data_IF_436524541114
#
_entry.id   IF_436524541114
#
_cell.length_a   1.000
_cell.length_b   1.000
_cell.length_c   1.000
_cell.angle_alpha   90.00
_cell.angle_beta   90.00
_cell.angle_gamma   90.00
#
_symmetry.space_group_name_H-M   'P 1'
#
loop_
_entity.id
_entity.type
_entity.pdbx_description
1 polymer ?
#
# COMPACT_ATOMS: atom_id res chain seq x y z
N UNK A 1 38.61 51.38 13.21
CA UNK A 1 39.46 50.43 12.20
C UNK A 1 40.05 48.92 13.53
N UNK A 2 39.76 47.91 12.76
CA UNK A 2 41.06 46.61 12.58
C UNK A 2 41.15 46.25 14.53
N UNK A 3 41.33 45.03 14.71
CA UNK A 3 41.08 43.33 14.21
C UNK A 3 41.97 42.65 14.93
N UNK A 4 40.74 41.70 15.40
CA UNK A 4 41.85 40.57 15.81
C UNK A 4 40.90 38.85 16.39
N UNK A 5 40.31 38.04 15.72
CA UNK A 5 40.36 36.80 15.10
C UNK A 5 41.20 35.92 16.33
N UNK A 6 40.61 35.03 16.96
CA UNK A 6 41.02 33.96 17.52
C UNK A 6 40.32 32.95 17.14
N UNK A 7 40.73 31.68 16.17
CA UNK A 7 40.61 30.52 15.73
C UNK A 7 41.73 29.45 16.47
N UNK A 8 40.38 28.59 17.10
CA UNK A 8 40.92 27.31 17.52
C UNK A 8 40.69 25.93 16.96
N UNK A 9 41.53 25.14 16.84
CA UNK A 9 41.07 23.95 16.37
C UNK A 9 40.88 23.11 17.01
N UNK A 10 40.46 21.82 16.59
CA UNK A 10 39.58 20.33 17.40
C UNK A 10 40.54 19.55 17.86
N UNK A 11 40.02 18.93 18.87
CA UNK A 11 40.49 17.73 19.48
C UNK A 11 40.27 16.27 18.86
N UNK A 12 41.40 15.82 18.63
CA UNK A 12 41.68 14.46 18.74
C UNK A 12 41.31 13.41 19.72
N UNK A 13 40.35 12.46 19.40
CA UNK A 13 40.44 11.59 20.58
C UNK A 13 39.54 10.66 20.04
N UNK A 14 39.56 9.12 19.90
CA UNK A 14 40.62 8.14 20.60
C UNK A 14 40.10 6.95 20.11
N UNK A 15 41.21 5.84 20.00
CA UNK A 15 41.20 4.31 19.61
C UNK A 15 42.24 3.90 18.86
N UNK A 16 43.35 3.74 19.46
CA UNK A 16 44.22 2.72 18.42
C UNK A 16 44.01 1.11 19.51
N UNK A 17 43.65 0.48 19.07
CA UNK A 17 44.39 -1.10 18.81
C UNK A 17 43.84 -2.53 17.56
N UNK A 18 44.78 -3.21 17.34
CA UNK A 18 44.47 -4.06 17.08
C UNK A 18 44.60 -4.72 16.20
N UNK A 19 45.04 -5.62 15.46
CA UNK A 19 45.26 -6.51 14.33
C UNK A 19 44.81 -8.10 14.44
N UNK A 20 43.91 -8.75 13.56
CA UNK A 20 44.78 -9.77 12.60
C UNK A 20 44.09 -10.65 11.96
N UNK A 21 44.64 -10.65 10.74
CA UNK A 21 44.26 -11.80 10.06
C UNK A 21 43.14 -13.21 9.80
N UNK A 22 42.41 -13.78 8.85
CA UNK A 22 42.61 -14.29 8.35
C UNK A 22 41.75 -15.16 7.38
N UNK A 23 42.05 -15.53 6.03
CA UNK A 23 41.64 -16.04 4.95
C UNK A 23 40.06 -17.19 4.85
N UNK A 24 39.55 -17.18 4.09
CA UNK A 24 38.38 -18.40 3.95
C UNK A 24 38.26 -18.51 2.97
N UNK A 25 38.95 -19.58 2.13
CA UNK A 25 38.11 -20.30 0.90
C UNK A 25 38.57 -21.78 0.86
N UNK A 26 37.37 -22.26 0.50
CA UNK A 26 36.77 -23.65 0.39
C UNK A 26 35.33 -23.64 -0.69
N UNK A 27 35.78 -23.36 -1.65
CA UNK A 27 34.94 -24.08 -2.32
C UNK A 27 34.13 -25.99 -2.36
N UNK A 28 33.13 -26.53 -2.38
CA UNK A 28 33.13 -27.81 -2.41
C UNK A 28 32.27 -27.56 -3.81
N UNK A 29 32.63 -28.36 -4.70
CA UNK A 29 32.32 -29.38 -5.44
C UNK A 29 32.07 -30.61 -5.47
N UNK A 30 30.93 -31.15 -5.36
CA UNK A 30 30.50 -32.41 -5.48
C UNK A 30 29.61 -33.28 -6.97
N UNK A 31 30.78 -33.67 -7.67
CA UNK A 31 30.41 -34.96 -8.52
C UNK A 31 29.96 -35.68 -8.54
N UNK A 32 29.22 -36.38 -9.05
CA UNK A 32 28.42 -37.70 -9.23
C UNK A 32 29.44 -39.08 -9.41
N UNK A 33 28.63 -40.11 -9.07
CA UNK A 33 28.86 -41.66 -9.35
C UNK A 33 27.66 -42.32 -8.89
N UNK A 34 26.80 -42.70 -9.46
CA UNK A 34 26.21 -44.04 -10.31
C UNK A 34 25.93 -44.91 -9.53
N UNK A 35 24.83 -45.92 -9.77
CA UNK A 35 24.58 -47.20 -9.33
C UNK A 35 23.58 -47.70 -9.54
N UNK A 36 21.97 -47.71 -9.93
CA UNK A 36 21.56 -48.50 -11.30
C UNK A 36 20.67 -49.76 -10.98
N UNK A 37 19.76 -50.00 -11.61
CA UNK A 37 18.81 -50.38 -12.26
C UNK A 37 18.22 -51.52 -11.22
N UNK A 38 16.68 -51.31 -11.16
CA UNK A 38 15.62 -52.23 -11.90
C UNK A 38 14.45 -52.16 -11.86
N UNK A 39 13.22 -52.26 -11.90
CA UNK A 39 12.40 -52.66 -13.30
C UNK A 39 11.23 -52.39 -13.24
N UNK A 40 10.42 -52.31 -14.38
CA UNK A 40 8.95 -51.57 -14.14
C UNK A 40 8.09 -53.39 -14.39
N UNK A 41 6.98 -53.74 -14.54
CA UNK A 41 5.73 -53.05 -15.50
C UNK A 41 4.96 -52.82 -14.87
N UNK A 42 3.93 -52.21 -15.95
CA UNK A 42 2.30 -51.80 -15.83
C UNK A 42 1.42 -53.37 -16.46
N UNK A 43 0.02 -52.93 -16.36
CA UNK A 43 -1.01 -52.69 -15.81
C UNK A 43 -2.16 -53.72 -15.68
N UNK A 44 -3.21 -53.82 -14.87
CA UNK A 44 -4.36 -54.22 -14.84
C UNK A 44 -5.36 -53.67 -14.74
N UNK A 45 -6.92 -53.72 -15.35
CA UNK A 45 -7.97 -52.84 -15.38
C UNK A 45 -8.70 -54.25 -15.98
N UNK A 46 -9.97 -54.01 -15.10
CA UNK A 46 -11.05 -54.70 -15.54
C UNK A 46 -11.79 -55.41 -14.24
N UNK A 47 -13.24 -55.78 -13.33
CA UNK A 47 -14.03 -55.04 -14.34
C UNK A 47 -15.42 -55.39 -13.44
N UNK A 48 -16.30 -54.81 -13.55
CA UNK A 48 -17.99 -54.83 -13.13
C UNK A 48 -18.45 -56.17 -12.64
N UNK A 49 -18.84 -56.15 -11.38
CA UNK A 49 -20.37 -57.22 -11.59
C UNK A 49 -21.43 -56.82 -10.23
N UNK A 50 -22.57 -55.80 -10.48
CA UNK A 50 -23.48 -56.42 -11.20
C UNK A 50 -24.88 -56.96 -10.90
N UNK A 51 -26.01 -56.10 -10.54
CA UNK A 51 -27.39 -56.47 -9.93
C UNK A 51 -28.06 -56.54 -8.98
N UNK A 52 -28.76 -56.45 -8.25
CA UNK A 52 -30.41 -55.31 -9.20
C UNK A 52 -31.55 -55.37 -8.04
N UNK A 53 -32.27 -54.50 -8.58
CA UNK A 53 -33.85 -53.92 -7.94
C UNK A 53 -34.06 -54.55 -6.59
N UNK A 54 -35.39 -54.80 -6.08
CA UNK A 54 -36.81 -53.44 -6.08
C UNK A 54 -37.20 -52.90 -5.04
N UNK A 55 -38.06 -51.91 -5.28
CA UNK A 55 -39.13 -51.12 -4.37
C UNK A 55 -40.11 -52.13 -4.15
N UNK A 56 -41.59 -51.82 -3.18
CA UNK A 56 -42.80 -51.14 -3.86
C UNK A 56 -42.87 -49.82 -2.82
N UNK A 57 -44.11 -49.31 -3.54
CA UNK A 57 -44.70 -48.07 -3.12
C UNK A 57 -45.69 -48.17 -1.90
N UNK A 58 -46.00 -47.15 -1.28
CA UNK A 58 -47.53 -46.56 -1.11
C UNK A 58 -47.52 -45.32 0.07
N UNK A 59 -47.71 -44.45 -0.10
CA UNK A 59 -48.33 -43.26 -0.02
C UNK A 59 -49.30 -42.94 0.88
N UNK A 60 -48.78 -41.74 1.08
CA UNK A 60 -50.17 -40.86 1.91
C UNK A 60 -50.22 -39.52 1.39
N UNK A 61 -51.68 -38.86 1.17
CA UNK A 61 -51.86 -37.46 0.95
C UNK A 61 -51.90 -36.67 2.02
N UNK A 62 -51.59 -35.84 1.51
CA UNK A 62 -52.35 -34.65 2.30
C UNK A 62 -52.32 -33.11 1.74
N UNK A 63 -53.49 -32.69 1.71
CA UNK A 63 -54.39 -31.13 1.27
C UNK A 63 -53.45 -30.31 1.08
N UNK A 64 -53.42 -29.63 0.03
CA UNK A 64 -53.69 -28.10 0.01
C UNK A 64 -54.77 -27.23 0.91
N UNK A 65 -54.34 -26.45 1.27
CA UNK A 65 -55.54 -25.28 1.68
C UNK A 65 -54.39 -24.19 1.28
N UNK A 66 -55.12 -23.19 0.81
CA UNK A 66 -54.81 -21.98 0.48
C UNK A 66 -54.64 -21.09 1.88
N UNK A 67 -53.79 -20.59 1.77
CA UNK A 67 -53.99 -19.33 2.73
C UNK A 67 -53.45 -17.98 2.06
N UNK A 68 -54.75 -17.16 2.62
CA UNK A 68 -54.54 -15.88 1.43
C UNK A 68 -53.59 -14.67 2.09
N UNK A 69 -53.37 -13.96 1.02
CA UNK A 69 -52.43 -13.23 0.87
C UNK A 69 -52.62 -11.70 0.97
N UNK A 70 -52.38 -10.96 2.64
CA UNK A 70 -53.07 -9.61 3.04
C UNK A 70 -52.69 -9.93 4.81
N UNK A 71 -51.14 -9.29 5.00
CA UNK A 71 -51.23 -8.18 6.05
C UNK A 71 -49.83 -7.21 6.00
N UNK A 72 -50.16 -6.33 5.59
CA UNK A 72 -48.92 -5.17 5.76
C UNK A 72 -48.38 -5.46 6.82
N UNK A 73 -46.98 -5.62 6.72
CA UNK A 73 -45.74 -4.52 7.44
C UNK A 73 -44.76 -4.51 6.86
N UNK A 74 -44.31 -3.25 6.02
CA UNK A 74 -43.58 -1.82 6.91
C UNK A 74 -42.26 -2.17 5.96
N UNK A 75 -41.72 -0.96 6.37
CA UNK A 75 -40.30 -0.26 5.50
C UNK A 75 -39.62 -0.66 3.93
N UNK A 76 -40.74 0.13 3.30
CA UNK A 76 -39.88 1.01 2.55
C UNK A 76 -39.08 1.66 2.75
N UNK A 77 -37.44 0.57 3.01
CA UNK A 77 -36.12 1.41 2.93
C UNK A 77 -36.10 2.19 1.75
N UNK A 78 -36.81 3.72 1.74
CA UNK A 78 -36.14 4.42 0.49
C UNK A 78 -34.77 4.55 1.09
N UNK A 79 -34.05 4.20 -0.06
CA UNK A 79 -32.56 4.32 0.01
C UNK A 79 -32.23 6.16 -0.26
N UNK A 80 -31.77 6.60 0.72
CA UNK A 80 -31.45 7.64 1.15
C UNK A 80 -30.69 7.95 0.04
N UNK A 81 -30.47 9.18 -0.78
CA UNK A 81 -29.32 8.75 -1.60
C UNK A 81 -28.41 9.50 -0.87
N UNK A 82 -27.54 8.51 -0.71
CA UNK A 82 -25.86 8.61 -0.62
C UNK A 82 -25.07 9.62 -1.21
N UNK A 83 -25.43 10.49 -0.44
CA UNK A 83 -25.05 12.16 -0.95
C UNK A 83 -23.67 11.88 -1.57
N UNK A 84 -23.84 12.14 -2.82
CA UNK A 84 -22.68 12.30 -3.56
C UNK A 84 -21.70 13.44 -3.73
N UNK A 85 -21.09 13.51 -2.61
CA UNK A 85 -20.15 14.14 -1.86
C UNK A 85 -19.54 14.60 -3.34
N UNK A 86 -19.42 15.99 -3.84
CA UNK A 86 -18.53 16.26 -5.29
C UNK A 86 -17.32 16.27 -4.99
N UNK A 87 -16.69 15.18 -6.03
CA UNK A 87 -15.19 14.58 -5.86
C UNK A 87 -14.62 15.80 -6.02
N UNK A 88 -13.68 16.64 -5.02
CA UNK A 88 -12.66 17.30 -5.18
C UNK A 88 -11.55 17.17 -5.74
N UNK A 89 -11.01 17.51 -6.64
CA UNK A 89 -10.01 17.06 -7.69
C UNK A 89 -9.20 18.38 -8.19
N UNK A 90 -7.55 17.96 -7.76
CA UNK A 90 -7.05 19.06 -9.02
C UNK A 90 -5.72 17.96 -9.91
N UNK A 91 -5.67 18.66 -10.74
CA UNK A 91 -5.09 17.69 -12.14
C UNK A 91 -3.53 18.48 -12.24
N UNK A 92 -2.48 18.32 -11.97
CA UNK A 92 -0.93 18.91 -12.36
C UNK A 92 -0.22 18.06 -13.15
N UNK A 93 0.97 18.89 -13.67
CA UNK A 93 1.62 18.29 -14.54
C UNK A 93 2.79 18.55 -13.70
N UNK A 94 3.76 17.47 -13.16
CA UNK A 94 5.14 17.59 -13.10
C UNK A 94 6.09 17.23 -14.18
N UNK A 95 6.97 17.95 -14.27
CA UNK A 95 8.17 17.92 -15.47
C UNK A 95 9.16 17.37 -14.90
N UNK A 96 9.67 17.05 -13.94
CA UNK A 96 10.72 16.35 -13.14
C UNK A 96 10.34 15.62 -11.89
N UNK A 97 11.68 14.64 -11.88
CA UNK A 97 11.04 14.16 -10.25
C UNK A 97 11.60 15.12 -9.23
N UNK A 98 12.30 15.83 -9.20
CA UNK A 98 12.63 17.26 -8.47
C UNK A 98 11.22 17.92 -8.50
N UNK A 99 10.24 18.16 -9.48
CA UNK A 99 9.68 18.89 -9.20
C UNK A 99 8.15 18.12 -8.82
N UNK A 100 8.01 16.73 -8.58
CA UNK A 100 7.66 15.49 -8.35
C UNK A 100 7.94 15.32 -6.30
N UNK A 101 8.96 15.43 -6.59
CA UNK A 101 9.45 15.05 -4.88
C UNK A 101 8.85 16.81 -4.17
N UNK A 102 8.80 17.84 -4.92
CA UNK A 102 8.27 19.33 -4.18
C UNK A 102 7.34 19.59 -3.91
N UNK A 103 5.89 18.82 -4.97
CA UNK A 103 5.04 18.53 -4.81
C UNK A 103 4.86 17.46 -3.27
N UNK A 104 5.07 16.96 -3.25
CA UNK A 104 5.08 15.78 -2.28
C UNK A 104 5.61 16.95 -0.90
N UNK A 105 6.49 17.49 -0.76
CA UNK A 105 7.13 17.92 -0.03
C UNK A 105 5.85 19.27 0.73
N UNK A 106 5.05 20.15 -0.32
CA UNK A 106 3.86 20.70 -0.23
C UNK A 106 2.70 20.24 0.53
N UNK A 107 2.38 18.91 -0.18
CA UNK A 107 1.59 17.90 0.48
C UNK A 107 1.86 17.55 1.73
N UNK A 108 3.45 17.31 1.99
CA UNK A 108 3.42 16.65 3.50
C UNK A 108 3.29 17.90 5.09
N UNK A 109 4.19 18.99 4.34
CA UNK A 109 3.45 20.58 5.12
C UNK A 109 2.25 20.78 5.49
N UNK A 110 1.83 20.74 4.12
CA UNK A 110 -0.26 20.66 4.78
C UNK A 110 -0.63 19.48 5.32
N UNK A 111 -0.40 18.36 5.39
CA UNK A 111 -0.79 17.58 5.96
C UNK A 111 -1.23 17.27 7.48
N UNK A 112 -2.50 16.53 8.27
CA UNK A 112 -2.80 17.02 9.64
C UNK A 112 -2.51 15.34 10.06
N UNK A 113 -2.48 15.19 11.30
CA UNK A 113 -2.59 13.68 11.84
C UNK A 113 -3.95 12.79 10.95
N UNK A 114 -3.99 11.67 10.86
CA UNK A 114 -4.11 10.61 10.12
C UNK A 114 -4.69 10.79 8.87
N UNK A 115 -3.88 11.60 7.95
CA UNK A 115 -4.12 11.75 6.46
C UNK A 115 -3.18 10.95 5.40
N UNK A 116 -4.30 10.72 4.78
CA UNK A 116 -4.14 8.72 4.13
C UNK A 116 -3.56 9.28 2.30
N UNK A 117 -2.62 9.20 2.15
CA UNK A 117 -2.29 9.34 0.64
C UNK A 117 -2.11 7.88 0.09
N UNK A 118 -3.29 7.52 -0.77
CA UNK A 118 -3.02 6.33 -1.90
C UNK A 118 -2.66 6.69 -2.93
N UNK A 119 -0.95 6.29 -3.88
CA UNK A 119 -0.54 6.19 -4.48
C UNK A 119 -0.66 5.26 -5.13
N UNK A 120 -1.08 5.64 -6.64
CA UNK A 120 -1.91 5.05 -8.19
C UNK A 120 -0.92 5.52 -8.85
N UNK A 121 -0.35 4.63 -9.44
CA UNK A 121 0.25 4.17 -11.21
C UNK A 121 1.12 3.13 -11.55
N UNK A 122 1.83 3.44 -12.56
CA UNK A 122 2.70 2.07 -12.95
C UNK A 122 3.61 2.54 -12.75
N UNK A 123 4.41 1.05 -12.81
CA UNK A 123 5.63 1.09 -12.13
C UNK A 123 6.95 2.05 -12.75
N UNK A 124 7.57 3.19 -11.70
CA UNK A 124 8.62 4.13 -12.68
C UNK A 124 7.85 5.65 -12.55
N UNK A 125 6.48 5.42 -12.65
CA UNK A 125 5.30 6.87 -12.62
C UNK A 125 6.21 7.94 -11.08
N UNK A 126 6.63 7.61 -10.39
CA UNK A 126 7.64 8.38 -9.05
C UNK A 126 6.84 8.21 -7.90
N UNK A 127 5.85 7.34 -7.92
CA UNK A 127 5.17 7.20 -6.64
C UNK A 127 6.00 7.24 -5.05
N UNK A 128 7.14 6.26 -5.22
CA UNK A 128 8.28 6.69 -3.70
C UNK A 128 8.81 8.27 -3.76
N UNK A 129 8.87 8.28 -5.01
CA UNK A 129 9.64 9.74 -5.31
C UNK A 129 8.44 11.17 -4.65
N UNK A 130 7.54 11.04 -4.78
CA UNK A 130 6.01 11.33 -3.83
C UNK A 130 6.39 11.17 -2.30
N UNK A 131 6.16 10.57 -2.01
CA UNK A 131 6.01 9.84 -0.89
C UNK A 131 7.29 10.14 -0.19
N UNK A 132 9.10 10.39 -0.54
CA UNK A 132 9.66 10.48 0.04
C UNK A 132 9.58 12.55 -0.23
N UNK A 133 8.61 13.16 -0.56
CA UNK A 133 8.84 14.23 -0.79
C UNK A 133 8.20 14.71 0.30
N UNK A 134 6.65 14.05 0.56
CA UNK A 134 5.59 13.92 1.69
C UNK A 134 6.64 14.01 3.10
N UNK A 135 7.17 13.01 3.32
CA UNK A 135 8.02 13.11 4.35
C UNK A 135 8.79 14.06 4.34
N UNK A 136 9.89 14.69 3.40
CA UNK A 136 10.76 15.50 3.69
C UNK A 136 9.53 16.99 4.20
N UNK A 137 8.73 17.20 3.84
CA UNK A 137 7.64 17.94 4.30
C UNK A 137 7.14 17.61 5.25
N UNK A 138 6.86 16.67 5.87
CA UNK A 138 6.96 16.65 7.05
C UNK A 138 8.21 16.94 8.03
N UNK A 139 9.30 16.83 7.77
CA UNK A 139 10.50 17.19 8.63
C UNK A 139 11.91 15.84 8.78
N UNK A 140 11.57 15.32 8.02
CA UNK A 140 12.01 14.02 8.18
C UNK A 140 13.32 13.57 6.89
N UNK A 141 14.16 13.33 7.35
CA UNK A 141 15.49 12.77 6.61
C UNK A 141 14.62 12.15 5.11
N UNK A 142 15.31 12.78 4.24
CA UNK A 142 14.95 12.62 2.64
C UNK A 142 15.89 10.86 2.64
N UNK A 143 17.28 11.12 3.40
CA UNK A 143 18.11 9.78 3.07
C UNK A 143 17.51 8.11 3.57
N UNK A 144 16.19 8.84 4.89
CA UNK A 144 15.83 7.79 5.64
C UNK A 144 14.95 6.88 4.35
N UNK A 145 14.46 7.80 3.27
CA UNK A 145 13.09 7.41 2.77
C UNK A 145 13.40 6.75 1.50
N UNK A 146 12.80 5.00 1.59
CA UNK A 146 13.09 4.18 0.34
C UNK A 146 12.18 3.42 0.50
N UNK A 147 12.03 2.61 -0.78
CA UNK A 147 10.33 1.92 -0.75
C UNK A 147 10.34 0.85 -0.47
N UNK A 148 9.67 0.70 0.85
CA UNK A 148 9.45 -0.43 2.08
C UNK A 148 9.32 -1.78 1.70
N UNK A 149 9.54 -2.03 -0.36
CA UNK A 149 8.70 -3.12 -0.72
C UNK A 149 8.70 -4.63 -0.48
N UNK A 150 10.11 -4.74 0.31
CA UNK A 150 9.96 -6.11 0.97
C UNK A 150 10.19 -6.39 2.12
N UNK A 151 9.71 -5.18 3.45
CA UNK A 151 9.30 -4.87 4.48
C UNK A 151 7.55 -4.48 4.76
N UNK A 152 7.21 -4.36 3.60
CA UNK A 152 5.63 -3.82 3.50
C UNK A 152 5.44 -2.38 4.28
N UNK A 153 5.88 -2.17 5.53
CA UNK A 153 5.16 -1.56 5.81
C UNK A 153 6.54 -0.73 6.39
N UNK A 154 7.15 0.77 6.70
CA UNK A 154 8.05 1.51 7.37
C UNK A 154 7.38 2.30 8.07
N UNK A 155 7.83 2.83 9.67
CA UNK A 155 7.84 3.57 10.14
C UNK A 155 8.93 4.81 10.07
N UNK A 156 9.05 6.14 9.71
CA UNK A 156 9.67 6.78 10.47
C UNK A 156 9.17 7.96 11.43
N UNK A 157 10.47 8.34 12.14
CA UNK A 157 10.38 9.05 13.65
C UNK A 157 10.84 10.37 13.03
N UNK A 158 11.05 11.59 13.92
CA UNK A 158 12.15 12.72 13.40
C UNK A 158 11.09 14.06 13.21
N UNK A 159 10.31 13.63 12.50
CA UNK A 159 9.35 14.53 12.07
C UNK A 159 8.38 15.30 12.97
N UNK A 160 7.51 16.54 12.34
CA UNK A 160 6.39 17.32 12.98
C UNK A 160 5.34 16.04 13.27
N UNK A 161 5.40 15.04 12.30
CA UNK A 161 4.12 13.80 12.58
C UNK A 161 5.07 12.53 12.02
N UNK A 162 4.55 11.47 12.67
CA UNK A 162 5.11 10.27 12.83
C UNK A 162 4.95 9.61 11.11
N UNK A 163 5.41 8.64 10.44
CA UNK A 163 5.59 9.15 8.95
C UNK A 163 5.22 7.08 8.40
N UNK A 164 4.26 7.00 8.27
CA UNK A 164 3.82 5.50 7.83
C UNK A 164 4.29 5.53 6.14
N UNK A 165 4.98 4.77 5.69
CA UNK A 165 5.29 4.29 4.71
C UNK A 165 4.75 2.85 3.98
N UNK A 166 4.20 2.65 3.39
CA UNK A 166 3.51 1.08 2.74
C UNK A 166 3.33 1.01 1.65
N UNK A 167 3.94 -0.38 0.85
CA UNK A 167 4.26 -0.72 -0.24
C UNK A 167 3.95 -2.41 -0.35
N UNK A 168 2.73 -1.79 -1.50
CA UNK A 168 1.79 -2.97 -1.49
C UNK A 168 1.89 -3.76 -2.62
N UNK A 169 2.85 -3.60 -3.44
CA UNK A 169 3.09 -3.94 -4.87
C UNK A 169 3.56 -5.50 -4.93
N UNK A 170 4.12 -6.56 -3.88
CA UNK A 170 3.94 -7.63 -4.05
C UNK A 170 3.43 -8.78 -2.75
N UNK A 171 2.37 -7.36 -2.06
CA UNK A 171 1.06 -8.52 -1.68
C UNK A 171 -0.14 -9.31 -2.72
N UNK A 172 -0.21 -10.84 -1.67
CA UNK A 172 -1.26 -11.27 -2.48
C UNK A 172 -2.18 -12.05 -1.79
N UNK A 173 -3.53 -11.53 -1.90
CA UNK A 173 -4.76 -11.76 -1.18
C UNK A 173 -4.63 -11.21 0.42
N UNK A 174 -4.80 -12.16 1.63
CA UNK A 174 -4.99 -12.18 2.93
C UNK A 174 -4.17 -11.59 3.97
N UNK A 175 -3.08 -11.16 3.64
CA UNK A 175 -1.44 -11.06 3.80
C UNK A 175 -1.51 -9.82 4.78
N UNK A 176 -2.29 -9.03 3.95
CA UNK A 176 -2.66 -7.34 4.49
C UNK A 176 -2.95 -7.56 6.30
N UNK A 177 -3.25 -8.38 6.72
CA UNK A 177 -3.82 -8.10 8.08
C UNK A 177 -2.72 -8.34 8.69
N UNK A 178 -1.84 -9.11 8.27
CA UNK A 178 -0.91 -9.45 9.34
C UNK A 178 0.01 -8.53 9.47
N UNK A 179 -0.17 -7.35 8.87
CA UNK A 179 0.93 -6.21 8.52
C UNK A 179 1.11 -5.28 9.38
N UNK A 180 0.42 -5.59 10.46
CA UNK A 180 -0.20 -4.19 11.66
C UNK A 180 -0.53 -2.92 10.62
N UNK A 181 -1.00 -2.93 9.48
CA UNK A 181 -1.08 -1.84 8.76
C UNK A 181 -2.45 -0.58 9.38
N UNK A 182 -3.63 -1.77 9.83
CA UNK A 182 -4.60 -0.73 10.61
C UNK A 182 -4.14 -0.19 11.81
N UNK A 183 -3.16 -0.51 12.67
CA UNK A 183 -2.68 0.00 13.83
C UNK A 183 -2.03 1.14 13.44
N UNK A 184 -1.30 1.66 12.32
CA UNK A 184 -0.56 2.55 11.54
C UNK A 184 -1.15 3.88 11.05
N UNK A 185 -2.99 3.60 10.90
CA UNK A 185 -3.74 4.83 10.43
C UNK A 185 -4.57 5.01 11.54
N UNK A 186 -4.37 4.33 12.60
CA UNK A 186 -4.63 5.02 14.20
C UNK A 186 -3.80 5.43 14.96
N UNK A 187 -2.12 5.44 14.84
CA UNK A 187 -1.65 6.18 15.42
C UNK A 187 -0.58 7.72 15.05
N UNK A 188 -1.98 8.02 14.52
CA UNK A 188 -1.93 9.91 14.52
C UNK A 188 -1.00 10.42 13.75
N UNK A 189 -0.24 9.56 12.90
CA UNK A 189 0.68 9.87 12.02
C UNK A 189 -0.34 10.40 10.45
N UNK A 190 0.72 10.27 9.49
CA UNK A 190 0.48 10.56 8.12
C UNK A 190 1.11 9.06 7.43
N UNK A 191 -0.31 8.78 6.86
CA UNK A 191 0.02 7.32 5.73
C UNK A 191 0.01 7.44 4.06
N UNK A 192 1.38 6.99 4.02
CA UNK A 192 1.22 6.82 2.61
C UNK A 192 1.37 5.61 1.94
N UNK A 193 0.47 5.22 1.17
CA UNK A 193 0.39 3.75 0.96
C UNK A 193 0.85 3.78 -0.94
N UNK A 194 1.29 2.76 -1.53
CA UNK A 194 2.00 2.89 -2.29
C UNK A 194 0.72 1.41 -2.93
N UNK A 195 0.34 1.63 -4.40
CA UNK A 195 -0.18 0.23 -4.95
C UNK A 195 -2.03 0.23 -3.87
N UNK A 196 -2.60 0.72 -3.63
CA UNK A 196 -3.58 0.64 -3.01
C UNK A 196 -4.55 -0.09 -3.85
N UNK A 197 -4.91 -0.85 -4.84
CA UNK A 197 -5.85 -1.07 -5.34
C UNK A 197 -5.41 -2.81 -5.06
N UNK A 198 -4.29 -2.88 -4.37
CA UNK A 198 -4.56 -4.45 -3.22
C UNK A 198 -5.14 -4.69 -1.71
N UNK A 199 -5.18 -3.35 -1.29
CA UNK A 199 -5.89 -3.43 -0.15
C UNK A 199 -7.57 -3.10 -0.41
N UNK A 200 -7.97 -2.97 -1.75
CA UNK A 200 -9.43 -2.95 -2.09
C UNK A 200 -10.30 -1.83 -0.77
N UNK A 201 -11.46 -2.63 -0.75
CA UNK A 201 -11.98 -2.08 -0.06
C UNK A 201 -12.08 -1.92 1.38
N UNK A 202 -10.62 -2.36 1.86
CA UNK A 202 -9.93 -1.88 3.34
C UNK A 202 -9.54 -0.77 3.36
N UNK A 203 -8.75 0.16 2.51
CA UNK A 203 -8.64 1.44 2.63
C UNK A 203 -9.73 1.82 3.10
N UNK A 204 -8.97 2.92 3.89
CA UNK A 204 -10.08 4.28 4.67
C UNK A 204 -11.11 4.80 3.42
N UNK A 205 -11.96 5.07 4.00
CA UNK A 205 -12.88 5.64 3.14
C UNK A 205 -12.48 7.65 2.92
N UNK A 206 -11.79 8.02 4.15
CA UNK A 206 -11.71 9.40 3.80
C UNK A 206 -9.94 9.21 3.69
N UNK A 207 -9.68 9.61 2.31
CA UNK A 207 -8.50 9.45 1.71
C UNK A 207 -8.18 10.42 0.52
N UNK A 208 -6.66 10.86 0.65
CA UNK A 208 -6.50 11.43 -0.50
C UNK A 208 -5.74 10.35 -2.17
N UNK A 209 -7.14 10.13 -2.98
CA UNK A 209 -6.52 9.48 -4.02
C UNK A 209 -5.02 10.44 -4.75
N UNK A 210 -3.90 9.83 -5.34
CA UNK A 210 -3.25 10.60 -6.03
C UNK A 210 -2.79 9.25 -7.18
N UNK A 211 -3.03 9.78 -8.58
CA UNK A 211 -2.81 8.70 -9.68
C UNK A 211 -2.17 9.22 -10.27
N UNK A 212 -0.53 8.82 -10.52
CA UNK A 212 0.08 9.39 -11.52
C UNK A 212 0.78 8.49 -12.86
N UNK A 213 0.45 9.28 -13.88
CA UNK A 213 0.55 8.34 -15.11
C UNK A 213 1.96 9.12 -15.78
N UNK A 214 2.61 8.58 -16.42
CA UNK A 214 3.47 8.94 -17.94
C UNK A 214 2.82 9.57 -18.81
N UNK A 215 3.74 11.01 -19.06
CA UNK A 215 2.69 11.73 -20.49
C UNK A 215 4.00 11.91 -20.70
N UNK A 216 4.98 11.96 -21.21
CA UNK A 216 6.58 11.95 -21.39
C UNK A 216 7.27 11.33 -20.61
N UNK A 217 9.15 11.09 -21.09
CA UNK A 217 9.89 10.55 -20.53
C UNK A 217 10.31 11.27 -19.21
N UNK A 218 10.25 12.37 -19.08
CA UNK A 218 10.53 13.41 -17.77
C UNK A 218 8.85 14.14 -17.03
N UNK A 219 8.48 13.83 -18.03
CA UNK A 219 6.64 14.41 -17.22
C UNK A 219 5.90 13.33 -16.77
N UNK A 220 4.97 14.01 -15.34
CA UNK A 220 4.14 13.44 -14.85
C UNK A 220 2.53 13.98 -15.29
N UNK A 221 1.94 13.46 -14.79
CA UNK A 221 0.41 13.50 -14.99
C UNK A 221 0.32 13.44 -13.34
N UNK A 222 -0.16 14.42 -12.21
CA UNK A 222 -0.67 14.04 -11.20
C UNK A 222 -1.76 14.56 -10.71
N UNK A 223 -3.04 13.58 -10.79
CA UNK A 223 -4.20 13.26 -10.00
C UNK A 223 -4.52 13.62 -8.88
N UNK A 224 -4.80 14.73 -7.73
CA UNK A 224 -5.27 13.81 -6.64
C UNK A 224 -6.78 14.55 -6.39
N UNK A 225 -7.33 13.70 -5.71
CA UNK A 225 -8.56 13.81 -5.84
C UNK A 225 -9.15 12.65 -4.15
N UNK A 226 -9.87 13.83 -3.71
CA UNK A 226 -10.66 13.53 -2.69
C UNK A 226 -11.65 12.50 -2.37
N UNK A 227 -11.89 11.40 -1.41
CA UNK A 227 -12.90 10.47 -1.15
C UNK A 227 -13.59 11.16 0.15
N UNK A 228 -13.08 11.52 1.04
CA UNK A 228 -13.73 11.88 2.18
C UNK A 228 -13.65 13.72 2.85
N UNK A 229 -14.88 13.85 3.85
CA UNK A 229 -14.95 15.41 3.88
C UNK A 229 -13.20 15.54 4.52
N UNK A 230 -12.61 15.14 5.06
CA UNK A 230 -11.57 15.79 5.82
C UNK A 230 -10.45 15.89 4.29
N UNK A 231 -10.13 14.65 3.45
CA UNK A 231 -9.30 15.24 1.73
C UNK A 231 -9.90 15.94 0.98
N UNK A 232 -11.61 16.18 1.47
CA UNK A 232 -12.11 17.44 0.57
C UNK A 232 -11.48 18.65 0.86
N UNK A 233 -11.38 18.99 2.48
CA UNK A 233 -10.75 20.48 2.30
C UNK A 233 -9.34 20.39 2.51
N UNK A 234 -8.65 19.12 2.26
CA UNK A 234 -7.21 19.00 2.31
C UNK A 234 -6.97 19.63 0.35
N UNK A 235 -7.90 19.23 -0.17
CA UNK A 235 -7.59 19.78 -2.00
C UNK A 235 -8.22 21.12 -2.26
N UNK A 236 -9.00 21.28 -1.69
CA UNK A 236 -9.25 23.12 -1.40
C UNK A 236 -8.45 23.61 -1.14
N UNK A 237 -7.83 23.15 0.44
CA UNK A 237 -6.56 24.11 0.68
C UNK A 237 -5.61 23.84 0.02
N UNK A 238 -5.32 22.83 -0.57
CA UNK A 238 -4.12 23.14 -1.64
C UNK A 238 -4.21 23.81 -3.04
N UNK A 239 -5.24 24.03 -3.61
CA UNK A 239 -5.80 24.32 -4.57
C UNK A 239 -5.79 25.86 -4.23
N UNK A 240 -6.06 26.80 -3.12
CA UNK A 240 -5.71 27.41 -2.33
C UNK A 240 -4.46 27.81 -2.31
N UNK A 241 -3.54 27.23 -1.94
CA UNK A 241 -2.11 27.75 -1.84
C UNK A 241 -1.35 27.63 -3.38
N UNK A 242 -2.19 27.05 -4.54
CA UNK A 242 -1.31 27.06 -5.99
C UNK A 242 -1.91 28.21 -6.05
N UNK A 243 -3.40 28.96 -6.47
CA UNK A 243 -3.62 30.18 -6.90
C UNK A 243 -3.04 31.19 -6.29
N UNK A 244 -2.80 31.14 -4.81
CA UNK A 244 -2.34 32.19 -4.17
C UNK A 244 -0.48 32.52 -4.05
N UNK A 245 0.20 31.76 -5.12
CA UNK A 245 1.32 31.63 -5.32
C UNK A 245 1.70 32.00 -6.45
#
# INVERSE_FOLDING_TARGET
>A
MRSGAKRSKPSASLWSSAEDSSARSHSFRSSATLGVASASPRPARCRRSGGSRSSPRSSARISASRFDSSSIVDASCASLPVGRHEMKTIDLVSHSSLHTERLGERLGRAARPNDVFALSGELGTGKTVLARGIAIGLGIDASDISSPTFIILREHGGGRLPFFHIDLYRLEGVDLANTGWEESLEAGGVTVIEWPDRAGPLLPDDRLEVKLEHIADTKRRIVVSATGPRSAEFVEELRASVISA
#
